data_IF_705912269034
#
_entry.id   IF_705912269034
#
_cell.length_a   1.000
_cell.length_b   1.000
_cell.length_c   1.000
_cell.angle_alpha   90.00
_cell.angle_beta   90.00
_cell.angle_gamma   90.00
#
_symmetry.space_group_name_H-M   'P 1'
#
loop_
_entity.id
_entity.type
_entity.pdbx_description
1 polymer ?
#
# COMPACT_ATOMS: atom_id res chain seq x y z
N UNK A 1 5.34 -10.39 19.00
CA UNK A 1 3.35 -10.69 18.37
C UNK A 1 3.90 -11.43 17.35
N UNK A 2 4.69 -11.42 16.74
CA UNK A 2 4.93 -12.52 15.56
C UNK A 2 5.40 -13.83 16.10
N UNK A 3 6.26 -14.06 17.14
CA UNK A 3 6.33 -15.54 17.52
C UNK A 3 5.05 -15.70 18.00
N UNK A 4 4.32 -14.96 18.58
CA UNK A 4 2.96 -15.40 19.28
C UNK A 4 1.88 -15.91 18.05
N UNK A 5 1.65 -15.47 16.98
CA UNK A 5 0.79 -15.69 16.13
C UNK A 5 1.60 -17.50 15.57
N UNK A 6 2.84 -17.04 14.93
CA UNK A 6 3.07 -18.64 14.75
C UNK A 6 3.54 -19.74 15.64
N UNK A 7 3.09 -19.73 17.10
CA UNK A 7 2.86 -20.44 17.96
C UNK A 7 1.31 -20.61 18.07
N UNK A 8 0.45 -20.40 16.91
CA UNK A 8 -1.30 -20.53 17.01
C UNK A 8 -1.94 -20.61 16.17
N UNK A 9 -1.01 -20.68 15.11
CA UNK A 9 -1.62 -20.57 13.80
C UNK A 9 -1.00 -21.40 12.55
N UNK A 10 -1.82 -21.86 11.99
CA UNK A 10 -0.96 -22.51 10.66
C UNK A 10 -0.52 -21.76 9.48
N UNK A 11 0.06 -21.57 8.30
CA UNK A 11 0.19 -21.20 6.83
C UNK A 11 -1.29 -21.03 6.15
N UNK A 12 -2.25 -22.02 6.58
CA UNK A 12 -3.66 -21.35 6.21
C UNK A 12 -4.24 -20.69 6.89
N UNK A 13 -4.03 -20.51 7.91
CA UNK A 13 -4.84 -19.44 8.80
C UNK A 13 -4.62 -18.63 8.48
N UNK A 14 -2.73 -18.33 8.68
CA UNK A 14 -2.30 -16.78 8.73
C UNK A 14 -1.38 -16.38 7.68
N UNK A 15 -1.06 -15.73 7.02
CA UNK A 15 -0.12 -15.20 6.13
C UNK A 15 -0.04 -13.79 6.32
N UNK A 16 1.58 -13.75 6.04
CA UNK A 16 2.67 -12.65 6.45
C UNK A 16 2.61 -12.29 5.01
N UNK A 17 2.79 -10.27 5.50
CA UNK A 17 3.19 -9.45 4.38
C UNK A 17 4.00 -8.91 4.88
N UNK A 18 5.54 -9.05 4.89
CA UNK A 18 6.54 -8.15 5.71
C UNK A 18 7.15 -7.31 4.91
N UNK A 19 7.63 -5.88 5.72
CA UNK A 19 7.94 -4.48 4.87
C UNK A 19 9.23 -4.06 6.07
N UNK A 20 10.59 -4.45 5.23
CA UNK A 20 11.36 -4.08 5.99
C UNK A 20 12.57 -3.49 5.49
N UNK A 21 12.52 -2.13 4.99
CA UNK A 21 13.50 -1.30 4.19
C UNK A 21 14.78 -1.42 4.69
N UNK A 22 15.47 -1.33 5.85
CA UNK A 22 16.52 -1.77 6.36
C UNK A 22 17.30 -3.24 7.00
N UNK A 23 16.51 -4.36 6.31
CA UNK A 23 16.94 -5.70 6.17
C UNK A 23 17.67 -6.23 7.74
N UNK A 24 16.99 -5.48 9.03
CA UNK A 24 17.55 -5.77 9.89
C UNK A 24 16.75 -6.77 11.04
N UNK A 25 15.15 -6.28 11.07
CA UNK A 25 14.31 -6.95 11.94
C UNK A 25 13.55 -8.03 11.21
N UNK A 26 13.10 -7.96 10.26
CA UNK A 26 12.00 -9.07 10.10
C UNK A 26 12.98 -9.75 8.99
N UNK A 27 14.60 -9.59 8.13
CA UNK A 27 15.15 -10.55 7.98
C UNK A 27 15.11 -11.98 8.37
N UNK A 28 14.97 -12.17 9.96
CA UNK A 28 15.01 -13.70 10.58
C UNK A 28 14.06 -14.08 10.11
N UNK A 29 12.93 -13.74 10.00
CA UNK A 29 11.77 -14.63 9.28
C UNK A 29 11.56 -15.46 7.62
N UNK A 30 12.19 -14.27 6.93
CA UNK A 30 12.45 -14.90 5.81
C UNK A 30 12.25 -16.63 5.70
N UNK A 31 11.93 -16.98 4.65
CA UNK A 31 11.22 -18.14 4.29
C UNK A 31 10.41 -19.47 4.97
N UNK A 32 9.54 -18.52 6.12
CA UNK A 32 8.51 -19.16 6.56
C UNK A 32 7.38 -19.46 5.76
N UNK A 33 6.76 -20.84 5.90
CA UNK A 33 5.65 -21.09 4.99
C UNK A 33 4.18 -20.08 5.27
N UNK A 34 4.38 -19.09 6.07
CA UNK A 34 3.46 -18.11 6.79
C UNK A 34 4.08 -16.98 5.44
N UNK A 35 4.82 -16.48 4.78
CA UNK A 35 4.99 -15.28 3.96
C UNK A 35 4.05 -15.44 2.81
N UNK A 36 3.64 -14.37 2.65
CA UNK A 36 3.02 -14.82 0.69
C UNK A 36 3.93 -14.25 -0.32
N UNK A 37 5.05 -12.92 0.44
CA UNK A 37 5.69 -12.65 -0.30
C UNK A 37 7.38 -12.79 0.41
N UNK A 38 8.52 -12.92 -0.50
CA UNK A 38 9.30 -12.21 0.49
C UNK A 38 9.84 -10.99 1.14
N UNK A 39 10.43 -11.33 2.27
CA UNK A 39 10.42 -9.54 2.80
C UNK A 39 10.98 -8.55 1.98
N UNK A 40 10.12 -7.58 1.77
CA UNK A 40 10.13 -6.09 0.89
C UNK A 40 10.92 -5.15 1.46
N UNK A 41 12.19 -4.81 0.64
CA UNK A 41 13.59 -3.92 0.97
C UNK A 41 13.06 -2.81 0.47
N UNK A 42 12.54 -2.77 -0.67
CA UNK A 42 12.27 -1.14 -1.40
C UNK A 42 11.39 -0.81 -1.21
N UNK A 43 11.24 0.87 -0.37
CA UNK A 43 10.37 1.52 -0.27
C UNK A 43 9.54 1.71 -1.56
N UNK A 44 9.66 1.93 -2.49
CA UNK A 44 9.08 1.87 -3.82
C UNK A 44 8.34 0.57 -3.78
N UNK A 45 8.70 -0.41 -3.69
CA UNK A 45 8.12 -1.72 -4.08
C UNK A 45 7.34 -1.82 -2.49
N UNK A 46 7.40 -1.61 -1.23
CA UNK A 46 6.48 -1.41 0.12
C UNK A 46 5.14 -0.81 -0.56
N UNK A 47 4.96 0.37 -1.37
CA UNK A 47 3.92 1.38 -1.68
C UNK A 47 3.44 0.31 -2.48
N UNK A 48 3.50 -0.08 -3.76
CA UNK A 48 3.15 -1.33 -4.50
C UNK A 48 2.53 -2.25 -4.03
N UNK A 49 3.21 -3.00 -2.87
CA UNK A 49 2.58 -4.40 -2.24
C UNK A 49 1.70 -3.56 -1.33
N UNK A 50 1.78 -2.36 -0.51
CA UNK A 50 0.35 -1.54 0.10
C UNK A 50 -0.81 -1.67 -0.88
N UNK A 51 -1.01 -0.91 -2.38
CA UNK A 51 -1.52 -0.89 -3.31
C UNK A 51 -2.02 -2.10 -3.22
N UNK A 52 -1.41 -3.29 -3.53
CA UNK A 52 -1.95 -4.82 -4.40
C UNK A 52 -2.67 -4.73 -2.60
N UNK A 53 -2.16 -4.97 -1.41
CA UNK A 53 -3.16 -5.40 -0.45
C UNK A 53 -5.02 -4.53 -0.30
N UNK A 54 -4.37 -2.87 -0.94
CA UNK A 54 -6.01 -2.48 -0.95
C UNK A 54 -6.83 -3.28 -2.25
N UNK A 55 -6.31 -3.39 -3.39
CA UNK A 55 -7.09 -4.39 -3.99
C UNK A 55 -7.02 -5.60 -3.70
N UNK A 56 -6.70 -6.63 -2.92
CA UNK A 56 -6.99 -8.01 -2.54
C UNK A 56 -8.12 -7.41 -1.42
N UNK A 57 -7.92 -6.75 -0.33
CA UNK A 57 -9.02 -6.49 0.22
C UNK A 57 -10.16 -5.90 -0.70
N UNK A 58 -10.39 -5.42 -1.76
CA UNK A 58 -11.53 -5.05 -2.83
C UNK A 58 -11.75 -6.60 -2.95
N UNK A 59 -10.93 -7.54 -3.51
CA UNK A 59 -11.25 -8.71 -3.85
C UNK A 59 -11.71 -9.36 -3.06
N UNK A 60 -11.37 -9.30 -1.95
CA UNK A 60 -11.98 -10.16 -0.42
C UNK A 60 -13.67 -9.83 -0.49
N UNK A 61 -13.72 -8.47 -0.47
CA UNK A 61 -15.13 -8.15 -0.21
C UNK A 61 -16.08 -8.60 -1.34
N UNK A 62 -15.77 -8.65 -2.69
CA UNK A 62 -16.36 -9.32 -3.94
C UNK A 62 -16.99 -10.75 -3.41
N UNK A 63 -15.79 -11.92 -2.75
CA UNK A 63 -15.77 -12.72 -2.42
C UNK A 63 -17.10 -13.11 -1.41
N UNK A 64 -16.82 -12.11 -0.16
CA UNK A 64 -17.62 -11.81 1.09
C UNK A 64 -19.02 -11.70 0.26
N UNK A 65 -19.46 -10.77 -0.67
CA UNK A 65 -20.41 -10.63 -0.79
C UNK A 65 -21.03 -11.65 -1.70
N UNK A 66 -20.41 -12.31 -2.41
CA UNK A 66 -21.17 -13.17 -3.00
C UNK A 66 -21.97 -14.68 -2.15
N UNK A 67 -21.24 -14.81 -1.32
CA UNK A 67 -21.83 -15.84 0.08
C UNK A 67 -22.45 -15.02 1.03
N UNK A 68 -22.79 -13.71 1.11
CA UNK A 68 -23.68 -12.80 1.87
C UNK A 68 -23.08 -12.72 3.37
N UNK A 69 -21.63 -13.10 3.24
CA UNK A 69 -20.88 -13.37 4.44
C UNK A 69 -20.60 -12.07 5.11
N UNK A 70 -21.08 -11.96 6.19
CA UNK A 70 -20.39 -10.12 6.42
C UNK A 70 -18.90 -10.05 7.33
N UNK A 71 -18.40 -11.19 7.35
CA UNK A 71 -16.57 -11.18 7.89
C UNK A 71 -15.94 -12.55 6.93
N UNK A 72 -14.60 -12.45 7.23
CA UNK A 72 -13.75 -13.76 7.04
C UNK A 72 -14.17 -14.83 7.47
N UNK A 73 -14.02 -14.78 8.77
CA UNK A 73 -14.71 -15.73 9.80
C UNK A 73 -16.41 -16.44 9.24
N UNK A 74 -17.39 -15.96 9.24
CA UNK A 74 -18.15 -15.88 8.50
C UNK A 74 -18.04 -17.11 7.53
N UNK A 75 -17.81 -16.14 6.58
CA UNK A 75 -17.30 -16.65 5.01
C UNK A 75 -16.52 -18.52 5.31
N UNK A 76 -15.64 -17.99 6.23
CA UNK A 76 -14.66 -19.83 6.27
C UNK A 76 -15.56 -20.51 7.08
N UNK A 77 -16.35 -20.00 7.81
CA UNK A 77 -17.61 -20.79 8.46
C UNK A 77 -18.90 -21.71 7.78
N UNK A 78 -18.90 -21.06 6.52
CA UNK A 78 -19.62 -21.41 5.51
C UNK A 78 -19.26 -22.20 4.47
N UNK A 79 -18.15 -22.27 4.53
CA UNK A 79 -16.87 -22.94 3.46
C UNK A 79 -17.19 -24.54 4.26
N UNK A 80 -16.77 -24.18 5.74
CA UNK A 80 -16.66 -25.60 6.18
C UNK A 80 -18.31 -26.33 6.81
N UNK A 81 -19.21 -25.50 6.16
CA UNK A 81 -20.37 -25.93 6.29
C UNK A 81 -20.92 -26.73 5.06
N UNK A 82 -19.78 -26.78 4.04
CA UNK A 82 -20.13 -27.65 2.64
C UNK A 82 -21.25 -26.69 1.96
N UNK A 83 -21.55 -25.30 2.29
CA UNK A 83 -22.30 -24.75 1.31
C UNK A 83 -21.28 -23.76 0.21
N UNK A 84 -21.45 -24.74 -0.82
CA UNK A 84 -20.70 -24.28 -2.62
C UNK A 84 -21.73 -23.59 -3.26
N UNK A 85 -21.82 -22.10 -3.08
CA UNK A 85 -22.05 -21.59 -4.16
C UNK A 85 -21.80 -21.11 -5.40
N UNK A 86 -22.96 -21.32 -6.49
CA UNK A 86 -22.55 -21.52 -7.81
C UNK A 86 -23.04 -20.05 -8.25
N UNK A 87 -22.12 -18.78 -8.26
CA UNK A 87 -22.54 -16.93 -8.18
C UNK A 87 -22.16 -17.05 -9.91
N UNK A 88 -22.83 -16.62 -10.80
CA UNK A 88 -22.33 -15.70 -11.90
C UNK A 88 -21.91 -14.07 -11.59
N UNK A 89 -21.17 -14.09 -11.24
CA UNK A 89 -20.71 -12.64 -11.84
C UNK A 89 -20.27 -12.13 -12.96
N UNK A 90 -21.48 -11.30 -13.40
CA UNK A 90 -21.15 -10.50 -14.89
C UNK A 90 -20.52 -8.90 -14.50
N UNK A 91 -19.23 -9.09 -15.07
CA UNK A 91 -18.03 -7.73 -14.59
C UNK A 91 -18.00 -7.08 -16.04
N UNK A 92 -17.68 -5.88 -15.55
CA UNK A 92 -17.64 -5.06 -16.90
C UNK A 92 -16.88 -5.24 -17.36
N UNK A 93 -17.04 -4.57 -19.18
CA UNK A 93 -15.95 -5.51 -20.12
C UNK A 93 -13.95 -4.40 -19.49
N UNK A 94 -14.21 -3.54 -18.96
CA UNK A 94 -13.36 -2.34 -18.77
C UNK A 94 -12.24 -2.99 -18.00
N UNK A 95 -12.24 -3.78 -17.27
CA UNK A 95 -11.23 -4.58 -15.92
C UNK A 95 -11.10 -5.84 -16.02
N UNK A 96 -11.17 -6.65 -17.33
CA UNK A 96 -10.96 -7.81 -17.17
C UNK A 96 -9.36 -8.52 -16.92
N UNK A 97 -8.59 -7.80 -17.83
CA UNK A 97 -7.26 -8.02 -18.37
C UNK A 97 -6.58 -8.16 -17.04
N UNK A 98 -6.79 -7.40 -15.66
CA UNK A 98 -5.97 -7.58 -14.53
C UNK A 98 -6.25 -9.14 -13.73
N UNK A 99 -7.61 -9.61 -13.69
CA UNK A 99 -8.48 -10.78 -13.31
C UNK A 99 -8.01 -11.96 -13.64
N UNK A 100 -7.29 -12.46 -14.57
CA UNK A 100 -7.22 -13.40 -15.61
C UNK A 100 -6.38 -14.94 -14.70
N UNK A 101 -5.51 -14.90 -13.18
CA UNK A 101 -4.66 -15.98 -12.79
C UNK A 101 -5.55 -16.90 -11.80
N UNK A 102 -6.85 -16.58 -11.49
CA UNK A 102 -7.24 -17.63 -11.02
C UNK A 102 -7.96 -18.85 -12.11
N UNK A 103 -7.56 -20.50 -12.07
CA UNK A 103 -8.20 -21.56 -13.17
C UNK A 103 -9.40 -21.25 -13.55
N UNK A 104 -9.45 -20.52 -14.66
CA UNK A 104 -10.68 -19.79 -15.30
C UNK A 104 -11.11 -21.04 -16.61
N UNK A 105 -11.66 -21.90 -16.69
CA UNK A 105 -12.97 -22.41 -17.30
C UNK A 105 -13.81 -21.77 -18.48
N UNK A 106 -13.22 -21.09 -19.50
CA UNK A 106 -14.37 -20.01 -20.13
C UNK A 106 -14.79 -21.16 -20.95
N UNK A 107 -16.45 -20.73 -20.42
CA UNK A 107 -16.80 -21.52 -21.76
C UNK A 107 -17.67 -20.37 -22.36
N UNK A 108 -17.23 -20.16 -23.89
CA UNK A 108 -18.11 -19.11 -24.59
C UNK A 108 -19.03 -19.37 -24.89
N UNK A 109 -20.03 -19.35 -24.32
CA UNK A 109 -21.46 -19.24 -25.44
C UNK A 109 -21.69 -18.03 -25.67
N UNK A 110 -22.20 -18.21 -26.76
CA UNK A 110 -22.43 -16.63 -27.96
C UNK A 110 -23.09 -15.47 -27.37
N UNK A 111 -23.19 -14.96 -26.17
CA UNK A 111 -23.62 -13.98 -25.56
C UNK A 111 -22.33 -13.25 -25.10
N UNK A 112 -22.56 -12.17 -24.89
CA UNK A 112 -21.38 -10.94 -24.69
C UNK A 112 -21.33 -10.89 -23.08
N UNK A 113 -21.71 -12.29 -22.35
CA UNK A 113 -21.28 -12.37 -20.92
C UNK A 113 -20.39 -13.17 -20.60
N UNK A 114 -19.01 -12.97 -20.22
CA UNK A 114 -17.80 -13.65 -19.60
C UNK A 114 -18.60 -14.22 -18.15
N UNK A 115 -18.71 -15.47 -18.24
CA UNK A 115 -19.56 -16.31 -16.85
C UNK A 115 -18.35 -16.58 -15.96
N UNK A 116 -17.57 -16.06 -15.29
CA UNK A 116 -16.58 -16.27 -14.10
C UNK A 116 -17.18 -17.18 -13.15
N UNK A 117 -16.57 -18.40 -12.91
CA UNK A 117 -17.23 -19.40 -11.70
C UNK A 117 -16.09 -19.11 -10.71
N UNK A 118 -16.20 -18.25 -9.61
CA UNK A 118 -15.47 -17.82 -8.53
C UNK A 118 -15.42 -19.18 -7.85
N UNK A 119 -14.23 -19.60 -7.17
CA UNK A 119 -14.09 -21.14 -6.32
C UNK A 119 -13.55 -20.68 -5.20
N UNK A 120 -14.62 -21.07 -4.67
CA UNK A 120 -14.52 -20.64 -2.79
C UNK A 120 -13.49 -21.34 -2.44
N UNK A 121 -12.43 -20.43 -2.08
CA UNK A 121 -11.57 -21.32 -1.16
C UNK A 121 -11.24 -20.84 0.55
N UNK A 122 -10.98 -21.18 1.37
CA UNK A 122 -10.64 -20.91 2.78
C UNK A 122 -9.57 -19.60 2.53
N UNK A 123 -10.16 -18.74 3.02
CA UNK A 123 -9.32 -17.54 3.46
C UNK A 123 -8.52 -17.44 4.35
N UNK A 124 -6.85 -17.40 4.29
CA UNK A 124 -6.32 -16.77 5.46
C UNK A 124 -6.36 -15.06 5.60
N UNK A 125 -6.27 -15.26 7.36
CA UNK A 125 -6.05 -13.58 7.55
C UNK A 125 -4.44 -13.30 7.15
N UNK A 126 -4.59 -11.81 6.64
CA UNK A 126 -3.04 -11.20 6.33
C UNK A 126 -2.88 -10.35 7.42
N UNK A 127 -1.62 -10.01 7.91
CA UNK A 127 -0.90 -9.71 8.82
C UNK A 127 -0.13 -8.94 7.91
N UNK A 128 -0.11 -7.25 7.88
CA UNK A 128 0.75 -6.50 6.99
C UNK A 128 2.14 -5.81 7.94
N UNK A 129 2.93 -6.34 8.24
CA UNK A 129 4.00 -5.62 9.11
C UNK A 129 4.96 -4.49 8.67
N UNK A 130 5.44 -3.35 8.82
CA UNK A 130 5.77 -1.91 8.44
C UNK A 130 7.02 -2.39 9.55
N UNK A 131 7.96 -2.11 9.51
CA UNK A 131 9.19 -2.33 10.70
C UNK A 131 9.56 -0.58 10.95
N UNK A 132 9.89 0.02 9.72
CA UNK A 132 9.82 1.31 9.45
C UNK A 132 8.71 1.96 8.84
N UNK A 133 8.00 2.78 9.42
CA UNK A 133 7.39 3.96 8.46
C UNK A 133 7.63 5.07 7.88
N UNK A 134 8.85 5.78 8.36
CA UNK A 134 9.37 6.89 7.73
C UNK A 134 10.09 6.67 6.50
N UNK A 135 10.73 5.35 6.28
CA UNK A 135 11.27 5.31 5.22
C UNK A 135 10.26 5.33 4.06
N UNK A 136 9.20 4.45 3.90
CA UNK A 136 7.70 4.73 3.34
C UNK A 136 7.59 6.25 2.81
N UNK A 137 7.15 6.99 4.13
CA UNK A 137 7.01 8.22 3.86
C UNK A 137 7.86 9.10 3.47
N UNK A 138 8.84 8.86 3.55
CA UNK A 138 10.15 9.55 2.82
C UNK A 138 10.05 9.58 1.24
N UNK A 139 9.55 8.28 0.60
CA UNK A 139 9.56 8.22 -0.69
C UNK A 139 7.92 8.23 -1.00
N UNK A 140 7.11 7.98 -0.66
CA UNK A 140 5.79 8.14 -1.52
C UNK A 140 4.69 8.59 -0.41
N UNK A 141 4.77 9.60 0.42
CA UNK A 141 4.07 9.80 2.11
C UNK A 141 2.47 9.88 1.56
N UNK A 142 2.24 9.83 -0.07
CA UNK A 142 0.64 10.38 -0.29
C UNK A 142 0.18 8.94 -0.44
N UNK A 143 0.99 7.89 -1.20
CA UNK A 143 0.20 6.86 -1.77
C UNK A 143 0.53 5.90 -0.65
N UNK A 144 1.17 5.86 0.25
CA UNK A 144 1.25 5.17 1.62
C UNK A 144 0.30 5.68 2.77
N UNK A 145 0.05 6.82 2.95
CA UNK A 145 -0.80 7.88 3.55
C UNK A 145 -2.38 6.77 3.36
N UNK A 146 -2.49 7.22 1.97
CA UNK A 146 -3.93 6.98 1.31
C UNK A 146 -4.25 5.02 1.48
N UNK A 147 -3.33 4.22 0.96
CA UNK A 147 -3.34 2.96 1.18
C UNK A 147 -3.49 2.62 2.68
N UNK A 148 -2.57 2.96 3.27
CA UNK A 148 -2.79 2.73 5.35
C UNK A 148 -4.23 2.90 5.78
N UNK A 149 -4.40 4.13 5.29
CA UNK A 149 -5.61 4.74 6.05
C UNK A 149 -7.11 3.86 5.25
N UNK A 150 -7.28 3.80 4.00
CA UNK A 150 -8.01 2.86 3.41
C UNK A 150 -8.07 1.46 4.19
N UNK A 151 -7.20 0.68 4.39
CA UNK A 151 -6.94 -0.44 5.04
C UNK A 151 -7.50 -0.45 6.34
N UNK A 152 -7.26 0.39 6.84
CA UNK A 152 -7.36 1.01 8.65
C UNK A 152 -8.96 0.89 8.52
N UNK A 153 -9.50 1.91 7.41
CA UNK A 153 -11.20 1.99 7.50
C UNK A 153 -11.75 0.50 7.17
N UNK A 154 -11.32 -0.18 6.24
CA UNK A 154 -12.11 -1.27 5.74
C UNK A 154 -11.57 -2.64 6.11
N UNK A 155 -10.34 -2.98 6.01
CA UNK A 155 -9.55 -4.14 6.11
C UNK A 155 -10.44 -5.49 7.03
N UNK A 156 -10.50 -4.76 8.28
CA UNK A 156 -11.01 -5.91 9.12
C UNK A 156 -12.12 -6.64 8.75
N UNK A 157 -13.23 -6.66 8.31
CA UNK A 157 -14.61 -7.65 7.96
C UNK A 157 -13.63 -8.42 6.77
N UNK A 158 -12.32 -7.80 5.81
CA UNK A 158 -12.05 -9.04 5.02
C UNK A 158 -10.44 -9.77 5.21
N UNK A 159 -10.15 -9.57 7.03
CA UNK A 159 -9.11 -10.60 7.61
C UNK A 159 -8.17 -9.71 7.15
N UNK A 160 -7.94 -8.44 6.95
CA UNK A 160 -6.67 -7.98 7.09
C UNK A 160 -6.25 -6.83 8.00
N UNK A 161 -4.98 -7.23 8.50
CA UNK A 161 -4.80 -6.62 9.82
C UNK A 161 -3.32 -6.05 9.92
N UNK A 162 -2.51 -5.07 10.55
CA UNK A 162 -1.77 -3.78 9.84
C UNK A 162 -1.10 -3.78 11.08
N UNK A 163 0.46 -4.07 11.70
CA UNK A 163 0.98 -3.80 12.37
C UNK A 163 2.06 -3.12 11.80
N UNK A 164 2.53 -1.62 12.27
CA UNK A 164 3.40 -0.51 11.83
C UNK A 164 4.01 -0.09 12.68
N UNK A 165 5.67 -0.02 12.90
CA UNK A 165 6.00 0.36 13.36
C UNK A 165 7.14 2.11 12.94
N UNK A 166 7.72 2.43 13.54
CA UNK A 166 8.37 3.37 13.23
C UNK A 166 9.33 4.16 14.93
N UNK A 167 10.86 4.45 14.19
CA UNK A 167 11.69 4.31 15.40
C UNK A 167 11.74 6.47 15.26
N UNK A 168 11.13 7.15 13.60
CA UNK A 168 10.87 8.40 14.25
C UNK A 168 9.80 9.01 14.42
N UNK A 169 9.29 8.98 15.56
CA UNK A 169 7.84 9.99 15.88
C UNK A 169 7.96 11.05 15.84
N UNK A 170 7.67 11.48 14.41
CA UNK A 170 7.11 13.05 14.28
C UNK A 170 5.95 13.27 13.77
N UNK A 171 5.69 14.21 13.80
CA UNK A 171 4.15 14.39 12.83
C UNK A 171 4.30 14.36 11.40
N UNK A 172 5.14 14.22 11.13
CA UNK A 172 5.38 14.11 9.04
C UNK A 172 5.13 12.51 8.62
N UNK A 173 5.12 11.71 9.84
CA UNK A 173 5.63 10.43 9.96
C UNK A 173 4.18 9.76 10.59
N UNK A 174 3.83 10.53 11.78
CA UNK A 174 2.56 9.72 12.76
C UNK A 174 1.03 10.90 12.54
N UNK A 175 0.81 11.23 11.36
CA UNK A 175 0.04 12.65 10.42
C UNK A 175 -1.06 12.29 11.32
N UNK A 176 -2.12 13.46 11.57
CA UNK A 176 -3.33 13.03 12.19
C UNK A 176 -4.33 12.23 11.59
N UNK A 177 -4.11 12.02 10.22
CA UNK A 177 -4.82 10.78 9.25
C UNK A 177 -4.29 9.95 9.89
N UNK A 178 -2.96 8.97 9.95
CA UNK A 178 -2.68 7.98 10.85
C UNK A 178 -3.01 7.08 12.03
N UNK A 179 -2.93 9.06 12.89
CA UNK A 179 -3.76 8.70 14.24
C UNK A 179 -5.03 8.50 14.33
N UNK A 180 -6.10 9.10 13.62
CA UNK A 180 -7.55 8.68 13.28
C UNK A 180 -7.88 7.42 13.40
N UNK A 181 -7.05 6.62 11.99
CA UNK A 181 -7.40 5.13 11.45
C UNK A 181 -6.76 4.37 12.36
N UNK A 182 -5.98 4.57 13.22
CA UNK A 182 -5.03 3.58 14.30
C UNK A 182 -5.11 4.57 15.30
N UNK A 183 -6.36 3.99 16.13
CA UNK A 183 -6.60 3.93 17.88
C UNK A 183 -6.08 3.51 18.28
N UNK A 184 -5.34 2.14 18.37
CA UNK A 184 -4.80 1.21 19.05
C UNK A 184 -3.47 1.76 18.80
N UNK A 185 -2.82 2.20 19.38
CA UNK A 185 -1.08 2.78 19.93
C UNK A 185 -0.13 2.04 20.97
N UNK A 186 1.07 1.87 20.52
CA UNK A 186 1.93 1.58 21.91
C UNK A 186 3.21 2.27 21.67
N UNK A 187 3.49 2.74 22.72
CA UNK A 187 4.82 3.59 22.91
C UNK A 187 6.01 3.21 23.99
N UNK A 188 7.06 2.51 23.30
CA UNK A 188 7.85 2.13 23.92
C UNK A 188 8.63 3.75 24.66
N UNK A 189 9.73 3.72 25.31
CA UNK A 189 10.68 4.45 25.83
C UNK A 189 11.15 5.19 24.66
N UNK A 190 10.99 6.77 24.85
CA UNK A 190 10.83 7.29 24.01
C UNK A 190 11.94 9.00 24.82
N UNK A 191 12.59 9.46 23.65
CA UNK A 191 13.43 11.05 24.29
C UNK A 191 12.71 11.77 25.10
N UNK A 192 11.75 11.77 24.33
CA UNK A 192 10.93 13.17 24.94
C UNK A 192 9.76 13.27 25.24
N UNK A 193 9.27 14.49 26.02
CA UNK A 193 7.85 14.45 26.50
C UNK A 193 6.71 14.77 25.17
N UNK A 194 7.27 15.29 23.98
CA UNK A 194 6.88 15.55 22.74
C UNK A 194 7.08 14.38 21.94
N UNK A 195 7.78 13.44 21.94
CA UNK A 195 7.52 12.27 21.05
C UNK A 195 6.78 11.48 21.52
N UNK A 196 6.65 11.08 23.17
CA UNK A 196 5.63 10.42 23.85
C UNK A 196 3.86 11.62 23.16
N UNK A 197 3.71 12.55 23.02
CA UNK A 197 2.79 13.18 22.69
C UNK A 197 2.19 12.81 20.72
N UNK A 198 3.32 12.88 20.28
CA UNK A 198 2.64 12.42 19.16
C UNK A 198 2.75 10.95 18.60
N UNK A 199 3.11 10.13 19.71
CA UNK A 199 2.70 8.21 19.30
C UNK A 199 1.50 8.70 20.37
N UNK A 200 1.10 8.89 21.43
CA UNK A 200 0.32 8.30 22.27
C UNK A 200 -1.26 9.81 22.71
N UNK A 201 -0.31 10.66 22.14
CA UNK A 201 -1.47 11.75 22.50
C UNK A 201 -1.50 12.55 23.90
N UNK A 202 -0.43 11.55 25.09
CA UNK A 202 -0.39 12.27 26.21
C UNK A 202 1.28 12.07 26.45
N UNK A 203 1.67 12.73 27.63
CA UNK A 203 3.16 12.15 28.52
C UNK A 203 3.33 11.40 29.13
N UNK A 204 4.43 10.54 29.59
CA UNK A 204 4.91 9.04 30.27
C UNK A 204 5.57 8.44 29.57
N UNK A 205 5.51 8.38 27.82
CA UNK A 205 6.46 7.16 27.84
C UNK A 205 8.28 7.48 27.96
N UNK A 206 8.60 8.77 28.11
CA UNK A 206 9.64 9.09 28.30
C UNK A 206 10.59 8.93 29.95
N UNK A 207 9.67 8.29 30.18
CA UNK A 207 9.39 7.60 31.88
C UNK A 207 9.64 6.29 31.64
N UNK A 208 9.38 5.83 31.19
CA UNK A 208 9.77 4.45 30.63
C UNK A 208 10.79 3.76 31.30
N UNK A 209 11.37 2.13 31.29
CA UNK A 209 12.47 1.73 32.02
C UNK A 209 13.32 1.24 30.89
N UNK A 210 12.43 1.17 29.54
CA UNK A 210 13.10 0.20 28.32
C UNK A 210 12.96 -1.04 28.45
N UNK A 211 13.54 -2.06 27.81
CA UNK A 211 13.34 -3.22 28.02
C UNK A 211 12.23 -4.00 27.73
N UNK A 212 11.25 -3.52 26.97
CA UNK A 212 10.17 -4.00 26.45
C UNK A 212 9.00 -2.94 27.68
N UNK A 213 9.48 -2.11 28.38
CA UNK A 213 8.08 -1.41 29.24
C UNK A 213 7.75 -0.54 28.08
N UNK A 214 6.34 -0.35 28.35
CA UNK A 214 5.41 0.17 26.89
C UNK A 214 4.39 0.77 28.01
N UNK A 215 3.58 1.99 26.73
CA UNK A 215 2.09 2.29 27.20
C UNK A 215 1.21 1.80 26.04
N UNK A 216 0.48 1.58 26.52
CA UNK A 216 -0.60 0.76 25.63
C UNK A 216 -1.72 1.29 25.52
N UNK A 217 -2.17 1.87 24.52
CA UNK A 217 -3.76 2.40 24.16
C UNK A 217 -4.70 1.26 23.01
N UNK A 218 -5.79 0.44 24.54
CA UNK A 218 -6.40 -0.47 23.89
C UNK A 218 -7.31 -0.09 22.75
N UNK A 219 -7.90 -0.32 22.00
CA UNK A 219 -8.69 -0.13 21.20
C UNK A 219 -10.46 0.04 21.91
N UNK A 220 -11.30 1.26 21.47
CA UNK A 220 -12.48 1.52 22.29
C UNK A 220 -12.16 2.69 23.56
N UNK A 221 -10.84 2.48 23.90
CA UNK A 221 -10.73 4.04 24.67
C UNK A 221 -9.68 4.55 24.82
N UNK A 222 -9.61 5.53 25.27
CA UNK A 222 -8.26 6.41 25.65
C UNK A 222 -7.22 6.28 26.67
N UNK A 223 -8.13 5.53 27.75
CA UNK A 223 -6.87 5.00 29.05
C UNK A 223 -5.52 4.29 28.53
N UNK A 224 -4.68 4.72 29.14
CA UNK A 224 -3.48 4.49 28.77
C UNK A 224 -3.37 3.08 30.15
N UNK A 225 -2.67 1.65 29.47
CA UNK A 225 -2.04 0.93 30.43
C UNK A 225 -0.70 1.12 30.06
N UNK A 226 -0.02 0.48 30.84
CA UNK A 226 1.15 0.27 31.21
C UNK A 226 1.63 -1.40 31.21
N UNK A 227 2.12 -2.01 29.97
CA UNK A 227 3.00 -3.40 29.88
C UNK A 227 4.20 -3.37 29.95
N UNK A 228 4.40 -4.77 30.18
CA UNK A 228 6.04 -4.68 30.27
C UNK A 228 5.91 -6.41 29.12
N UNK A 229 6.43 -6.03 27.99
CA UNK A 229 6.61 -7.27 27.02
C UNK A 229 7.48 -8.07 27.41
N UNK A 230 7.34 -9.07 27.02
CA UNK A 230 8.66 -10.02 27.47
C UNK A 230 10.29 -10.48 26.24
N UNK A 231 11.00 -10.29 26.59
CA UNK A 231 11.72 -10.34 25.74
C UNK A 231 12.19 -11.45 24.79
N UNK A 232 12.27 -11.82 23.98
CA UNK A 232 12.51 -12.65 23.23
C UNK A 232 14.05 -12.47 22.11
N UNK A 233 15.03 -13.38 22.54
CA UNK A 233 16.35 -13.50 21.88
C UNK A 233 16.47 -13.81 20.30
N UNK A 234 17.18 -13.56 19.36
CA UNK A 234 17.61 -13.76 18.24
C UNK A 234 17.73 -15.13 17.91
N UNK A 235 18.56 -15.96 19.39
CA UNK A 235 18.45 -17.24 19.61
C UNK A 235 17.06 -17.94 19.34
N UNK A 236 16.28 -17.50 20.04
CA UNK A 236 14.93 -17.98 20.03
C UNK A 236 14.08 -17.95 18.90
N UNK A 237 14.26 -16.68 18.32
CA UNK A 237 13.53 -16.66 17.18
C UNK A 237 14.46 -17.29 16.23
N UNK A 238 15.67 -17.21 15.54
CA UNK A 238 16.23 -18.24 14.42
C UNK A 238 15.88 -19.68 15.09
N UNK A 239 15.80 -20.28 16.38
CA UNK A 239 15.28 -21.76 16.45
C UNK A 239 13.46 -21.93 16.30
N UNK A 240 12.68 -21.18 16.35
CA UNK A 240 11.26 -20.96 16.12
C UNK A 240 11.28 -20.89 14.48
N UNK A 241 12.02 -20.07 14.14
CA UNK A 241 12.01 -20.13 12.27
C UNK A 241 12.67 -21.43 11.45
N UNK A 242 13.62 -21.87 12.30
CA UNK A 242 14.12 -22.97 11.60
C UNK A 242 13.71 -24.23 11.86
N UNK A 243 12.76 -24.66 12.84
CA UNK A 243 11.84 -25.68 12.85
C UNK A 243 10.41 -25.37 12.14
N UNK A 244 10.01 -24.14 11.94
CA UNK A 244 8.93 -24.05 10.60
C UNK A 244 9.34 -24.19 9.60
N UNK A 245 10.66 -23.91 8.78
CA UNK A 245 10.91 -23.72 7.88
C UNK A 245 11.32 -25.47 7.62
N UNK A 246 11.47 -26.43 8.42
CA UNK A 246 11.52 -27.94 8.31
C UNK A 246 10.30 -28.37 8.54
N UNK A 247 9.13 -27.39 8.46
CA UNK A 247 8.02 -28.53 8.63
C UNK A 247 7.36 -27.78 6.98
N UNK A 248 7.30 -27.07 6.21
CA UNK A 248 7.03 -26.68 4.73
C UNK A 248 7.68 -25.57 4.19
N UNK A 249 7.81 -25.21 2.46
CA UNK A 249 8.28 -24.05 2.48
C UNK A 249 7.19 -23.09 1.79
N UNK A 250 8.11 -21.58 1.85
CA UNK A 250 6.78 -20.69 1.52
C UNK A 250 6.06 -20.83 0.02
N UNK A 251 4.75 -20.43 -0.05
CA UNK A 251 4.45 -20.52 -1.35
C UNK A 251 4.15 -18.83 -1.48
N UNK A 252 4.87 -18.73 -2.26
CA UNK A 252 4.82 -17.01 -2.48
C UNK A 252 3.75 -16.99 -3.65
N UNK A 253 2.90 -15.86 -3.42
CA UNK A 253 1.70 -15.18 -4.56
C UNK A 253 2.54 -14.14 -5.76
N UNK A 254 2.51 -15.13 -6.91
CA UNK A 254 3.06 -14.27 -8.02
C UNK A 254 2.27 -13.31 -8.58
N UNK A 255 0.86 -12.65 -8.19
CA UNK A 255 0.58 -11.88 -8.07
C UNK A 255 0.90 -10.84 -7.29
N UNK A 256 1.90 -10.39 -6.34
CA UNK A 256 1.96 -9.46 -5.76
C UNK A 256 3.12 -9.02 -6.65
N UNK A 257 4.23 -10.03 -6.91
CA UNK A 257 5.12 -9.55 -7.82
C UNK A 257 4.75 -8.52 -9.43
N UNK A 258 3.73 -9.35 -10.29
CA UNK A 258 3.17 -9.00 -11.24
C UNK A 258 2.27 -7.48 -11.04
N UNK A 259 1.75 -7.42 -10.18
CA UNK A 259 0.79 -5.84 -10.01
C UNK A 259 2.44 -5.18 -9.43
N UNK A 260 3.49 -5.49 -8.87
CA UNK A 260 4.31 -4.09 -8.57
C UNK A 260 5.35 -3.99 -9.94
N UNK A 261 5.49 -4.70 -11.02
CA UNK A 261 5.81 -4.41 -12.04
C UNK A 261 5.04 -3.92 -13.21
N UNK A 262 3.52 -4.20 -12.48
CA UNK A 262 2.52 -3.33 -13.99
C UNK A 262 2.64 -1.92 -13.28
N UNK A 263 2.53 -1.54 -12.01
CA UNK A 263 2.28 -0.42 -11.45
C UNK A 263 3.55 0.25 -11.80
N UNK A 264 5.12 -0.19 -11.70
CA UNK A 264 6.13 0.27 -12.18
C UNK A 264 6.10 0.90 -13.75
N UNK A 265 5.40 -0.10 -14.35
CA UNK A 265 5.54 0.20 -16.00
C UNK A 265 4.38 1.23 -16.43
N UNK A 266 3.69 1.16 -15.56
CA UNK A 266 2.31 2.28 -15.90
C UNK A 266 3.19 3.73 -15.31
N UNK A 267 3.79 3.72 -14.46
CA UNK A 267 4.08 5.00 -13.95
C UNK A 267 5.55 5.53 -14.92
N UNK A 268 5.64 4.71 -15.49
CA UNK A 268 6.72 4.52 -16.63
C UNK A 268 6.00 5.18 -17.89
N UNK A 269 4.94 4.39 -18.45
CA UNK A 269 4.24 4.96 -19.46
C UNK A 269 3.42 6.79 -18.91
N UNK A 270 3.51 6.96 -18.05
CA UNK A 270 2.62 7.98 -17.76
C UNK A 270 3.65 9.17 -17.70
N UNK A 271 4.68 9.22 -17.46
CA UNK A 271 6.10 9.84 -17.93
C UNK A 271 6.55 10.38 -19.48
N UNK A 272 5.99 9.09 -20.38
CA UNK A 272 6.05 9.69 -21.77
C UNK A 272 4.98 9.64 -22.32
N UNK A 273 3.81 9.70 -21.96
CA UNK A 273 2.56 9.57 -22.19
C UNK A 273 2.32 11.58 -23.03
N UNK A 274 2.21 11.21 -24.19
CA UNK A 274 1.29 12.89 -25.08
C UNK A 274 0.48 13.43 -24.03
N UNK A 275 0.95 14.39 -23.33
CA UNK A 275 -0.61 15.34 -22.99
C UNK A 275 -1.55 15.68 -23.60
N UNK A 276 -2.46 14.97 -24.13
CA UNK A 276 -3.58 15.70 -24.84
C UNK A 276 -3.78 16.86 -25.41
N UNK A 277 -3.31 17.87 -24.54
CA UNK A 277 -3.44 19.08 -24.40
C UNK A 277 -1.89 19.68 -25.04
N UNK A 278 -1.00 18.92 -25.37
CA UNK A 278 0.28 19.33 -25.45
C UNK A 278 0.31 20.12 -26.79
N UNK A 279 -0.12 19.58 -27.77
CA UNK A 279 -0.16 20.55 -29.46
C UNK A 279 -1.00 21.77 -28.64
N UNK A 280 -2.03 21.75 -27.88
CA UNK A 280 -2.70 23.23 -28.09
C UNK A 280 -2.39 24.13 -27.24
N UNK A 281 -1.19 23.46 -26.14
CA UNK A 281 -0.45 24.42 -25.34
C UNK A 281 0.69 24.91 -26.33
N UNK A 282 1.56 24.21 -26.80
CA UNK A 282 2.67 24.42 -27.79
C UNK A 282 1.90 25.82 -28.92
N UNK A 283 0.76 25.20 -29.70
CA UNK A 283 -0.01 26.21 -30.68
C UNK A 283 -0.20 27.66 -29.43
N UNK A 284 -0.91 27.76 -28.42
CA UNK A 284 -0.79 29.08 -27.66
C UNK A 284 0.33 29.25 -27.23
N UNK A 285 1.64 28.78 -26.92
CA UNK A 285 2.74 29.42 -26.73
C UNK A 285 3.37 30.51 -27.91
N UNK A 286 3.22 29.69 -28.43
CA UNK A 286 3.95 30.16 -30.07
C UNK A 286 2.81 31.46 -30.66
N UNK A 287 1.68 31.54 -30.42
CA UNK A 287 1.13 32.39 -30.71
C UNK A 287 1.04 33.53 -29.70
N UNK A 288 1.25 33.36 -28.47
CA UNK A 288 1.70 34.43 -27.48
C UNK A 288 3.53 34.98 -27.43
N UNK A 289 4.33 34.22 -28.23
CA UNK A 289 5.60 34.30 -28.03
C UNK A 289 6.17 34.35 -26.78
N UNK A 290 5.31 33.60 -25.94
CA UNK A 290 6.12 33.39 -24.71
C UNK A 290 5.40 32.23 -24.15
N UNK A 291 6.56 32.07 -22.78
CA UNK A 291 5.95 30.76 -22.05
C UNK A 291 6.15 30.79 -20.41
N UNK A 292 5.16 30.52 -19.79
CA UNK A 292 5.10 30.46 -18.50
C UNK A 292 4.11 29.49 -18.22
N UNK A 293 4.28 28.77 -16.92
CA UNK A 293 3.69 27.67 -16.22
C UNK A 293 2.31 28.40 -16.02
N UNK A 294 2.25 29.79 -15.01
CA UNK A 294 1.46 30.03 -14.73
C UNK A 294 0.31 30.51 -15.94
N UNK A 295 0.75 31.40 -17.27
CA UNK A 295 0.48 31.28 -18.44
C UNK A 295 -0.53 29.98 -18.97
N UNK A 296 0.47 28.74 -19.28
CA UNK A 296 -0.42 27.61 -19.85
C UNK A 296 -1.45 27.36 -19.01
N UNK A 297 -1.56 27.20 -17.28
CA UNK A 297 -2.44 26.63 -16.41
C UNK A 297 -3.46 27.78 -16.49
N UNK A 298 -3.51 29.13 -16.79
CA UNK A 298 -4.28 29.95 -16.54
C UNK A 298 -5.65 29.71 -17.78
N UNK A 299 -4.74 29.54 -19.32
CA UNK A 299 -5.67 29.85 -20.74
C UNK A 299 -5.67 28.04 -20.61
N UNK A 300 -5.35 27.41 -20.48
CA UNK A 300 -6.02 25.29 -20.84
C UNK A 300 -6.70 25.32 -19.64
N UNK A 301 -6.77 26.33 -18.01
CA UNK A 301 -7.47 26.05 -17.36
C UNK A 301 -6.84 24.50 -16.58
N UNK A 302 -5.90 24.26 -15.98
CA UNK A 302 -5.21 22.93 -15.68
C UNK A 302 -4.60 23.00 -14.52
N UNK A 303 -4.16 21.66 -14.20
CA UNK A 303 -3.36 22.16 -12.44
C UNK A 303 -2.17 22.37 -12.93
N UNK A 304 -1.56 23.56 -11.82
CA UNK A 304 0.10 23.54 -12.10
C UNK A 304 0.82 22.54 -12.06
N UNK A 305 0.51 21.36 -11.59
CA UNK A 305 1.37 20.11 -11.95
C UNK A 305 2.18 19.70 -13.48
N UNK A 306 0.51 19.73 -13.80
CA UNK A 306 0.26 19.53 -15.53
C UNK A 306 0.79 20.35 -16.13
N UNK A 307 0.59 22.11 -15.69
CA UNK A 307 1.02 23.14 -16.74
C UNK A 307 2.67 22.92 -16.76
N UNK A 308 3.35 22.73 -15.62
CA UNK A 308 4.40 22.84 -15.56
C UNK A 308 5.23 21.69 -15.93
N UNK A 309 4.90 20.04 -15.96
CA UNK A 309 5.33 19.35 -16.90
C UNK A 309 5.00 19.34 -18.58
N UNK A 310 4.29 20.34 -18.89
CA UNK A 310 3.96 20.33 -20.11
C UNK A 310 5.08 21.32 -20.85
N UNK A 311 5.26 22.42 -19.65
CA UNK A 311 6.60 23.60 -20.31
C UNK A 311 7.72 22.91 -20.10
N UNK A 312 8.13 22.01 -19.21
CA UNK A 312 9.24 20.79 -19.14
C UNK A 312 9.59 19.83 -19.99
N UNK A 313 8.59 19.76 -20.64
CA UNK A 313 8.72 18.58 -22.22
C UNK A 313 8.81 19.69 -23.38
N UNK A 314 8.32 20.95 -23.29
CA UNK A 314 8.58 22.36 -24.29
C UNK A 314 10.34 22.72 -24.49
N UNK A 315 10.44 22.85 -23.03
CA UNK A 315 12.03 22.83 -23.10
C UNK A 315 12.64 21.70 -23.73
N UNK A 316 12.48 20.72 -23.24
CA UNK A 316 13.24 19.25 -23.93
C UNK A 316 13.37 19.41 -25.30
N UNK A 317 11.98 19.60 -26.20
CA UNK A 317 12.09 19.48 -27.29
C UNK A 317 12.60 20.65 -27.92
N UNK A 318 12.86 21.29 -27.02
CA UNK A 318 13.13 23.10 -27.64
C UNK A 318 12.51 24.17 -28.33
N UNK A 319 11.38 23.68 -27.89
CA UNK A 319 10.09 24.68 -28.04
C UNK A 319 10.14 25.87 -27.53
N UNK A 320 10.82 25.88 -26.08
CA UNK A 320 11.06 27.14 -25.48
C UNK A 320 12.24 27.26 -24.47
N UNK A 321 13.14 27.83 -24.38
CA UNK A 321 14.19 28.33 -23.94
C UNK A 321 14.05 28.08 -22.23
N UNK A 322 15.51 27.60 -21.99
CA UNK A 322 15.94 26.95 -20.37
C UNK A 322 15.25 28.25 -19.63
N UNK A 323 14.74 27.94 -18.38
CA UNK A 323 14.28 28.67 -17.01
C UNK A 323 15.35 29.64 -16.83
N UNK A 324 14.91 30.84 -17.05
CA UNK A 324 15.93 31.79 -16.42
C UNK A 324 14.87 32.92 -14.97
N UNK A 325 14.73 31.56 -13.89
CA UNK A 325 13.67 32.15 -12.63
C UNK A 325 12.51 32.27 -12.61
N UNK A 326 12.15 33.69 -12.71
CA UNK A 326 10.81 34.10 -12.61
C UNK A 326 10.07 34.28 -13.98
N UNK A 327 11.40 34.60 -14.81
CA UNK A 327 10.53 35.17 -16.31
C UNK A 327 9.70 34.12 -17.21
N UNK A 328 8.95 35.38 -17.72
CA UNK A 328 8.35 33.82 -18.88
C UNK A 328 9.54 33.26 -19.84
N UNK A 329 9.45 32.44 -20.80
CA UNK A 329 10.68 31.76 -20.85
C UNK A 329 10.03 32.04 -22.64
N UNK A 330 11.46 32.48 -23.28
CA UNK A 330 11.41 32.62 -24.83
C UNK A 330 11.15 31.59 -25.83
N UNK A 331 9.97 31.68 -26.46
CA UNK A 331 9.84 30.50 -27.69
C UNK A 331 10.93 30.52 -28.87
N UNK A 332 11.29 29.59 -28.67
CA UNK A 332 12.17 29.15 -30.25
C UNK A 332 11.70 28.45 -31.48
N UNK A 333 10.49 28.45 -31.86
CA UNK A 333 9.61 27.86 -32.60
C UNK A 333 9.31 29.25 -33.47
N UNK A 334 9.47 29.27 -34.87
CA UNK A 334 8.85 30.23 -35.35
C UNK A 334 7.09 30.04 -35.52
N UNK A 335 6.68 31.18 -35.80
CA UNK A 335 4.86 31.22 -36.41
C UNK A 335 5.02 30.57 -37.39
N UNK A 336 4.34 29.55 -37.15
CA UNK A 336 3.52 28.26 -38.38
C UNK A 336 2.45 29.89 -38.98
N UNK A 337 3.01 29.63 -40.25
CA UNK A 337 1.86 30.24 -41.16
C UNK A 337 0.50 30.35 -41.17
N UNK A 338 -0.78 30.89 -41.23
CA UNK A 338 -1.94 30.78 -41.21
C UNK A 338 -2.25 30.22 -42.04
#
# INVERSE_FOLDING_TARGET
MICSILFKAQPDDVKFLMIDPKRLELSSYEGIPHLMHPVVVDPKKASQVLRWTVEEMERRYRILNDLKAKSIDAYNELLLKGLKSKTVLALPKKNIESYLETETIANITGTDKVEHEITHTKLPYIIVIIDELADLMMVAPRDVEESLTRLAQMARAAGIHLIIATQRPSVDVITGLIKANFPTRISFQVSSKIDSRTIIDQQGAEKLLGAGDMLFIPPGTSKLSRIHGAFVSDKEISRIVDFIKMQAQPAYDSSIEKFAVAAAQSSHENDDDFDEKYDEAVALVGELGQASISLVQRYMKIGYNRAARIIEKMEAEGVVGPSDGAKARKVLIRKLPS
#
